data_IF_835781429849
#
_entry.id   IF_835781429849
#
_cell.length_a   1.000
_cell.length_b   1.000
_cell.length_c   1.000
_cell.angle_alpha   90.00
_cell.angle_beta   90.00
_cell.angle_gamma   90.00
#
_symmetry.space_group_name_H-M   'P 1'
#
loop_
_entity.id
_entity.type
_entity.pdbx_description
1 polymer ?
#
# COMPACT_ATOMS: atom_id res chain seq x y z
N UNK A 1 10.69 0.52 1.12
CA UNK A 1 9.19 -0.23 1.21
C UNK A 1 8.94 -1.42 1.53
N UNK A 2 9.44 -1.73 3.32
CA UNK A 2 9.18 -3.03 4.00
C UNK A 2 8.07 -4.00 3.76
N UNK A 3 7.13 -3.56 3.57
CA UNK A 3 6.33 -4.62 3.11
C UNK A 3 6.18 -5.18 1.94
N UNK A 4 6.37 -5.03 0.65
CA UNK A 4 6.55 -5.24 -0.39
C UNK A 4 7.79 -5.98 -1.21
N UNK A 5 9.20 -4.40 -1.19
CA UNK A 5 10.80 -4.67 -1.42
C UNK A 5 11.36 -5.67 -0.69
N UNK A 6 11.76 -6.54 -1.45
CA UNK A 6 12.73 -7.27 -1.29
C UNK A 6 14.21 -6.39 -0.90
N UNK A 7 15.23 -7.14 -0.04
CA UNK A 7 16.66 -6.31 0.03
C UNK A 7 16.77 -6.18 -1.51
N UNK A 8 17.37 -6.57 -2.28
CA UNK A 8 17.78 -6.67 -3.72
C UNK A 8 16.61 -5.12 -4.36
N UNK A 9 15.28 -5.31 -4.23
CA UNK A 9 14.64 -4.33 -5.35
C UNK A 9 14.84 -2.78 -4.05
N UNK A 10 14.85 -2.99 -3.03
CA UNK A 10 15.28 -1.79 -1.76
C UNK A 10 16.79 -1.49 -2.34
N UNK A 11 17.35 -2.40 -2.46
CA UNK A 11 19.19 -1.64 -2.70
C UNK A 11 19.15 -0.88 -4.00
N UNK A 12 18.46 -1.26 -5.24
CA UNK A 12 18.42 -1.01 -6.17
C UNK A 12 18.16 1.00 -5.67
N UNK A 13 16.55 0.94 -5.10
CA UNK A 13 16.28 2.24 -5.23
C UNK A 13 17.22 2.99 -4.38
N UNK A 14 17.74 2.43 -3.16
CA UNK A 14 18.36 3.29 -2.16
C UNK A 14 20.01 3.97 -3.13
N UNK A 15 20.40 3.00 -3.70
CA UNK A 15 21.27 3.82 -4.39
C UNK A 15 21.01 4.32 -5.13
N UNK A 16 20.27 3.94 -6.05
CA UNK A 16 19.42 4.87 -7.37
C UNK A 16 18.99 6.62 -6.63
N UNK A 17 18.40 6.57 -5.20
CA UNK A 17 18.26 7.60 -4.83
C UNK A 17 19.44 8.26 -4.07
N UNK A 18 20.57 8.18 -3.89
CA UNK A 18 22.26 8.52 -3.41
C UNK A 18 22.55 8.65 -4.48
N UNK A 19 22.38 8.49 -6.00
CA UNK A 19 22.96 8.78 -7.44
C UNK A 19 22.24 10.31 -7.28
N UNK A 20 21.30 10.78 -7.06
CA UNK A 20 20.46 12.11 -7.38
C UNK A 20 20.55 13.03 -5.64
N UNK A 21 21.39 12.40 -4.94
CA UNK A 21 21.83 13.39 -3.58
C UNK A 21 21.24 12.82 -2.62
N UNK A 22 19.96 12.08 -2.51
CA UNK A 22 18.63 12.00 -1.59
C UNK A 22 19.96 11.57 -0.30
N UNK A 23 20.25 11.75 0.96
CA UNK A 23 20.63 11.09 1.55
C UNK A 23 19.59 9.91 2.80
N UNK A 24 19.51 8.77 3.04
CA UNK A 24 18.43 7.96 3.34
C UNK A 24 19.32 7.18 4.76
N UNK A 25 18.66 7.67 5.76
CA UNK A 25 18.95 7.33 6.89
C UNK A 25 18.32 5.81 7.94
N UNK A 26 18.40 4.74 7.74
CA UNK A 26 17.67 3.80 8.04
C UNK A 26 17.84 3.47 9.53
N UNK A 27 17.14 2.62 10.39
CA UNK A 27 17.03 1.88 11.30
C UNK A 27 16.85 3.06 12.49
N UNK A 28 16.07 3.99 12.67
CA UNK A 28 16.33 5.10 13.51
C UNK A 28 14.74 5.40 13.52
N UNK A 29 14.37 6.76 14.60
CA UNK A 29 13.30 7.24 14.02
C UNK A 29 13.17 8.43 14.93
N UNK A 30 12.70 9.65 14.39
CA UNK A 30 12.58 10.87 15.34
C UNK A 30 11.91 10.66 16.44
N UNK A 31 12.99 11.40 17.69
CA UNK A 31 12.70 11.49 18.80
C UNK A 31 12.14 12.90 19.44
N UNK A 32 12.31 13.74 18.14
CA UNK A 32 12.16 15.07 19.13
C UNK A 32 12.62 16.41 17.75
N UNK A 33 11.61 17.29 18.03
CA UNK A 33 11.85 18.56 16.74
C UNK A 33 12.20 19.52 17.81
N UNK A 34 13.04 20.81 17.45
CA UNK A 34 13.82 21.95 17.96
C UNK A 34 12.90 22.67 16.75
N UNK A 35 12.46 23.60 17.43
CA UNK A 35 11.72 24.96 16.45
C UNK A 35 12.29 26.43 17.20
N UNK A 36 12.97 27.73 16.06
CA UNK A 36 13.05 28.84 16.34
C UNK A 36 12.46 29.64 16.86
N UNK A 37 11.99 31.24 17.41
CA UNK A 37 11.31 31.76 18.27
C UNK A 37 9.70 32.18 17.61
N UNK A 38 9.87 31.70 16.03
CA UNK A 38 8.42 31.75 15.47
C UNK A 38 7.26 30.39 15.50
N UNK A 39 8.22 29.60 15.89
CA UNK A 39 7.73 27.81 16.09
C UNK A 39 7.93 27.35 14.88
N UNK A 40 8.72 27.92 13.66
CA UNK A 40 9.53 27.03 12.57
C UNK A 40 10.40 25.93 12.97
N UNK A 41 9.56 24.70 12.26
CA UNK A 41 10.88 23.67 12.34
C UNK A 41 12.36 24.06 11.92
N UNK A 42 13.55 23.88 12.92
CA UNK A 42 14.80 24.50 12.86
C UNK A 42 15.56 22.68 12.77
N UNK A 43 15.26 21.82 13.28
CA UNK A 43 16.45 20.42 13.59
C UNK A 43 15.21 19.28 13.76
N UNK A 44 15.63 18.08 13.27
CA UNK A 44 15.41 16.47 13.46
C UNK A 44 16.26 15.97 14.64
N UNK A 45 15.50 15.72 15.62
CA UNK A 45 16.69 14.65 16.56
C UNK A 45 16.30 13.28 16.18
N UNK A 46 16.98 12.73 15.82
CA UNK A 46 17.26 11.30 15.91
C UNK A 46 17.66 10.28 17.21
N UNK A 47 17.19 9.22 17.22
CA UNK A 47 17.20 8.20 18.48
C UNK A 47 18.81 7.89 18.76
N UNK A 48 19.46 7.47 17.37
CA UNK A 48 20.70 7.46 17.26
C UNK A 48 21.71 8.41 17.92
N UNK A 49 20.77 9.84 17.83
CA UNK A 49 21.77 10.75 18.57
C UNK A 49 22.37 11.91 17.01
N UNK A 50 21.60 11.69 15.84
CA UNK A 50 22.17 12.09 14.98
C UNK A 50 20.65 13.62 15.21
N UNK A 51 21.27 14.45 14.86
CA UNK A 51 20.67 15.64 14.46
C UNK A 51 20.73 16.04 13.27
N UNK A 52 19.90 16.26 12.56
CA UNK A 52 19.36 16.99 10.64
C UNK A 52 18.88 17.99 10.81
N UNK A 53 19.46 19.32 10.55
CA UNK A 53 19.03 20.77 9.92
C UNK A 53 17.52 20.70 8.80
N UNK A 54 16.55 21.71 9.57
CA UNK A 54 15.12 21.08 8.40
C UNK A 54 14.72 22.58 8.69
N UNK A 55 14.59 23.22 7.28
CA UNK A 55 13.48 24.30 7.37
C UNK A 55 12.25 23.56 7.05
N UNK A 56 12.04 22.41 6.64
CA UNK A 56 10.91 21.61 6.18
C UNK A 56 10.68 20.13 6.68
N UNK A 57 9.58 19.65 6.71
CA UNK A 57 9.45 18.50 7.51
C UNK A 57 8.04 17.73 6.73
N UNK A 58 8.26 16.66 6.19
CA UNK A 58 7.05 15.91 5.60
C UNK A 58 7.19 14.22 6.16
N UNK A 59 5.69 14.32 6.72
CA UNK A 59 5.80 12.75 7.36
C UNK A 59 4.93 12.03 6.37
N UNK A 60 5.42 10.65 6.04
CA UNK A 60 4.79 9.45 5.96
C UNK A 60 5.04 8.04 6.56
N UNK A 61 4.20 8.02 7.59
CA UNK A 61 4.35 6.99 8.89
C UNK A 61 3.29 6.24 8.78
N UNK A 62 2.25 6.15 7.20
CA UNK A 62 0.85 5.33 7.36
C UNK A 62 -0.13 6.12 7.74
N UNK A 63 -1.32 5.10 6.72
CA UNK A 63 -2.93 5.65 7.25
C UNK A 63 -3.66 4.30 8.11
N UNK A 64 -4.60 4.71 8.57
CA UNK A 64 -5.69 4.15 9.10
C UNK A 64 -7.10 4.90 8.70
N UNK A 65 -8.07 3.36 8.39
CA UNK A 65 -8.93 3.27 7.76
C UNK A 65 -9.71 4.61 9.11
N UNK A 66 -10.83 5.58 8.17
CA UNK A 66 -11.62 6.35 9.02
C UNK A 66 -12.68 5.31 9.40
N UNK A 67 -12.99 4.54 10.19
CA UNK A 67 -14.24 3.84 10.65
C UNK A 67 -15.03 4.19 11.96
N UNK A 68 -14.29 5.29 12.40
CA UNK A 68 -14.43 5.57 13.99
C UNK A 68 -16.48 5.62 14.16
N UNK A 69 -16.99 6.37 12.75
CA UNK A 69 -18.42 6.82 12.66
C UNK A 69 -19.31 5.59 12.77
N UNK A 70 -18.76 4.12 12.34
CA UNK A 70 -19.42 3.11 12.31
C UNK A 70 -18.82 1.78 13.80
N UNK A 71 -18.22 2.14 14.49
CA UNK A 71 -17.97 1.41 15.27
C UNK A 71 -18.82 1.15 16.23
N UNK A 72 -19.08 -0.27 16.02
CA UNK A 72 -20.07 -0.80 17.02
C UNK A 72 -21.37 -1.01 16.43
N UNK A 73 -21.35 -0.51 15.02
CA UNK A 73 -22.51 -0.49 14.07
C UNK A 73 -22.37 -1.85 13.39
N UNK A 74 -21.18 -1.83 12.39
CA UNK A 74 -20.80 -2.94 11.73
C UNK A 74 -19.88 -3.85 12.05
N UNK A 75 -20.05 -5.23 11.92
CA UNK A 75 -18.73 -5.95 11.53
C UNK A 75 -17.78 -5.02 11.20
N UNK A 76 -16.36 -5.28 12.10
CA UNK A 76 -15.12 -4.89 11.41
C UNK A 76 -13.76 -6.29 11.44
N UNK A 77 -13.34 -6.24 10.85
CA UNK A 77 -12.02 -6.87 10.57
C UNK A 77 -10.45 -6.19 9.92
N UNK A 78 -9.26 -6.54 10.03
CA UNK A 78 -8.34 -6.25 9.99
C UNK A 78 -8.04 -4.81 9.72
N UNK A 79 -9.01 -3.94 10.88
CA UNK A 79 -8.82 -2.83 10.74
C UNK A 79 -9.66 -1.93 9.98
N UNK A 80 -10.70 -2.63 9.33
CA UNK A 80 -11.58 -1.75 8.19
C UNK A 80 -13.06 -2.47 8.61
N UNK A 81 -14.07 -1.99 7.80
CA UNK A 81 -15.46 -2.40 7.64
C UNK A 81 -15.49 -3.58 7.07
N UNK A 82 -15.85 -5.12 7.89
CA UNK A 82 -15.96 -6.20 6.86
C UNK A 82 -16.90 -6.33 5.97
N UNK A 83 -16.91 -6.35 4.70
CA UNK A 83 -17.97 -7.15 4.17
C UNK A 83 -17.93 -8.13 3.40
N UNK A 84 -19.07 -8.44 2.41
CA UNK A 84 -19.06 -9.71 1.63
C UNK A 84 -18.19 -9.33 0.27
N UNK A 85 -18.42 -10.08 -0.52
CA UNK A 85 -17.92 -10.28 -2.07
C UNK A 85 -18.48 -8.78 -3.06
N UNK A 86 -19.60 -8.35 -2.58
CA UNK A 86 -20.37 -7.00 -3.38
C UNK A 86 -20.16 -6.25 -2.48
N UNK A 87 -19.10 -5.77 -1.72
CA UNK A 87 -19.11 -4.92 -0.77
C UNK A 87 -20.24 -4.23 0.38
N UNK A 88 -21.22 -5.40 0.33
CA UNK A 88 -22.42 -5.19 1.15
C UNK A 88 -21.68 -5.40 3.13
N UNK A 89 -21.81 -4.51 3.52
CA UNK A 89 -21.52 -4.62 5.49
C UNK A 89 -22.44 -5.44 5.84
N UNK A 90 -22.32 -5.59 7.19
CA UNK A 90 -23.30 -6.64 8.22
C UNK A 90 -24.96 -6.01 8.20
N UNK A 91 -24.71 -4.65 7.99
CA UNK A 91 -25.94 -3.57 8.37
C UNK A 91 -26.74 -3.75 6.61
N UNK A 92 -27.89 -4.28 5.91
CA UNK A 92 -28.55 -4.36 4.95
C UNK A 92 -28.12 -2.41 4.67
N UNK A 93 -28.33 -2.37 3.19
CA UNK A 93 -28.16 -1.74 2.43
C UNK A 93 -27.22 -0.51 2.29
N UNK A 94 -26.23 -0.90 3.41
CA UNK A 94 -24.78 -0.64 3.88
C UNK A 94 -23.66 -1.02 3.15
N UNK A 95 -23.07 0.05 2.30
CA UNK A 95 -21.96 -0.82 1.93
C UNK A 95 -20.55 -0.06 2.36
N UNK A 96 -19.08 -0.76 1.90
CA UNK A 96 -18.29 -0.05 1.86
C UNK A 96 -17.06 -0.34 1.25
N UNK A 97 -16.08 0.15 0.62
CA UNK A 97 -15.57 0.27 -0.43
C UNK A 97 -13.91 0.99 -0.55
N UNK A 98 -13.25 1.03 -0.78
CA UNK A 98 -11.90 1.15 -0.70
C UNK A 98 -11.29 1.18 0.15
N UNK A 99 -10.10 1.85 0.64
CA UNK A 99 -9.19 1.75 2.07
C UNK A 99 -10.17 1.21 3.05
N UNK A 100 -10.78 1.52 3.58
CA UNK A 100 -11.71 1.52 4.32
C UNK A 100 -12.38 -0.11 4.45
N UNK A 101 -12.59 -0.77 3.52
CA UNK A 101 -13.38 -2.33 3.39
C UNK A 101 -12.11 -3.69 3.58
N UNK A 102 -12.37 -4.32 4.29
CA UNK A 102 -12.17 -5.42 4.73
C UNK A 102 -13.17 -6.75 3.97
N UNK A 103 -12.76 -7.42 2.94
CA UNK A 103 -13.10 -8.04 1.83
C UNK A 103 -12.37 -9.67 1.26
N UNK A 104 -13.38 -9.98 0.73
CA UNK A 104 -12.89 -11.58 0.67
C UNK A 104 -11.93 -10.95 -0.91
N UNK A 105 -10.55 -11.50 -0.56
CA UNK A 105 -9.91 -11.43 -1.76
C UNK A 105 -9.86 -12.89 -2.82
N UNK A 106 -11.02 -13.27 -3.53
CA UNK A 106 -11.02 -14.09 -4.53
C UNK A 106 -10.17 -15.17 -4.60
N UNK A 107 -8.93 -14.37 -5.03
CA UNK A 107 -7.64 -14.96 -5.71
C UNK A 107 -6.74 -15.85 -4.49
N UNK A 108 -6.68 -15.60 -3.61
CA UNK A 108 -6.46 -16.08 -2.23
C UNK A 108 -7.27 -16.39 -1.43
N UNK A 109 -8.21 -16.80 -1.37
CA UNK A 109 -9.76 -16.87 -0.77
C UNK A 109 -8.94 -16.85 0.69
N UNK A 110 -9.00 -15.59 0.83
CA UNK A 110 -8.63 -14.90 2.37
C UNK A 110 -9.46 -13.48 2.27
N UNK A 111 -9.75 -13.09 3.58
CA UNK A 111 -10.17 -11.94 4.01
C UNK A 111 -9.05 -11.00 4.36
N UNK A 112 -8.93 -9.52 2.84
CA UNK A 112 -7.84 -8.43 3.01
C UNK A 112 -8.13 -7.18 3.06
N UNK A 113 -7.55 -6.43 3.04
CA UNK A 113 -7.83 -4.94 3.31
C UNK A 113 -6.59 -4.54 2.64
N UNK A 114 -6.74 -3.65 1.15
CA UNK A 114 -5.48 -2.49 0.88
C UNK A 114 -5.58 -1.41 0.63
N UNK A 115 -4.51 -0.95 0.68
CA UNK A 115 -4.58 0.96 0.48
C UNK A 115 -4.56 1.23 -1.04
N UNK A 116 -4.90 0.46 -2.28
CA UNK A 116 -4.56 0.86 -3.55
C UNK A 116 -5.75 1.28 -4.15
N UNK A 117 -4.95 2.25 -4.98
CA UNK A 117 -6.12 3.14 -6.22
C UNK A 117 -6.91 2.56 -7.11
N UNK A 118 -6.28 1.15 -7.74
CA UNK A 118 -6.70 0.57 -8.79
C UNK A 118 -7.99 -0.10 -8.16
N UNK A 119 -8.10 -1.10 -6.41
CA UNK A 119 -9.06 -1.27 -6.16
C UNK A 119 -10.00 -0.47 -5.45
N UNK A 120 -9.74 0.72 -4.98
CA UNK A 120 -10.79 1.87 -4.66
C UNK A 120 -11.48 2.18 -5.96
N UNK A 121 -11.15 2.10 -7.23
CA UNK A 121 -11.94 2.29 -8.14
C UNK A 121 -13.33 0.90 -8.01
N UNK A 122 -12.01 -0.22 -8.78
CA UNK A 122 -12.94 -1.47 -8.87
C UNK A 122 -13.69 -1.70 -7.90
N UNK A 123 -13.60 -1.34 -6.57
CA UNK A 123 -14.54 -2.25 -5.28
C UNK A 123 -15.91 -0.53 -5.70
N UNK A 124 -15.68 0.52 -5.59
CA UNK A 124 -16.69 0.97 -5.81
C UNK A 124 -17.55 0.74 -7.35
N UNK A 125 -17.05 0.24 -7.84
CA UNK A 125 -17.58 -0.16 -9.18
C UNK A 125 -18.72 -1.44 -9.10
N UNK A 126 -18.10 -2.08 -8.02
CA UNK A 126 -18.72 -3.44 -7.89
C UNK A 126 -19.65 -3.13 -7.05
N UNK A 127 -19.81 -2.26 -6.11
CA UNK A 127 -20.55 -2.15 -5.18
C UNK A 127 -21.91 -1.36 -5.54
N UNK A 128 -21.87 -0.71 -6.84
CA UNK A 128 -22.73 -0.28 -7.25
C UNK A 128 -23.66 -1.40 -8.19
N UNK A 129 -22.55 -2.38 -8.89
CA UNK A 129 -23.14 -3.06 -9.87
C UNK A 129 -24.28 -4.17 -8.74
N UNK A 130 -23.92 -4.73 -7.20
CA UNK A 130 -24.72 -5.16 -6.69
C UNK A 130 -25.44 -4.71 -6.01
N UNK A 131 -25.97 -2.89 -6.23
CA UNK A 131 -26.90 -2.40 -5.54
C UNK A 131 -28.19 -2.63 -6.99
N UNK A 132 -27.64 -2.16 -8.04
CA UNK A 132 -28.57 -2.04 -9.25
C UNK A 132 -29.20 -3.89 -9.33
N UNK A 133 -28.49 -4.77 -9.18
CA UNK A 133 -28.76 -5.95 -9.55
C UNK A 133 -29.84 -6.67 -8.62
N UNK A 134 -29.42 -5.90 -7.21
CA UNK A 134 -30.70 -6.45 -5.81
C UNK A 134 -31.58 -5.91 -6.29
N UNK A 135 -32.18 -4.37 -6.84
CA UNK A 135 -32.93 -3.55 -6.86
C UNK A 135 -33.92 -4.40 -8.34
N UNK A 136 -32.71 -5.00 -9.40
CA UNK A 136 -33.99 -5.82 -10.29
C UNK A 136 -33.79 -7.30 -10.47
N UNK A 137 -33.49 -7.63 -9.02
CA UNK A 137 -34.20 -9.11 -8.60
C UNK A 137 -32.64 -9.86 -9.59
N UNK A 138 -31.76 -9.44 -9.86
CA UNK A 138 -30.52 -9.98 -10.85
C UNK A 138 -29.42 -10.76 -9.50
N UNK A 139 -28.41 -11.05 -10.07
CA UNK A 139 -27.24 -11.35 -9.49
C UNK A 139 -26.06 -10.77 -10.18
N UNK A 140 -24.65 -10.78 -9.91
CA UNK A 140 -23.72 -9.88 -10.90
C UNK A 140 -22.59 -10.88 -9.95
N UNK A 141 -21.27 -11.44 -10.61
CA UNK A 141 -20.09 -12.11 -10.32
C UNK A 141 -19.72 -11.19 -9.38
N UNK A 142 -18.64 -12.10 -8.37
CA UNK A 142 -18.07 -11.35 -6.87
C UNK A 142 -17.17 -10.99 -7.72
N UNK A 143 -16.35 -9.94 -6.74
CA UNK A 143 -15.42 -9.62 -6.85
C UNK A 143 -13.88 -10.26 -6.83
N UNK A 144 -13.24 -9.89 -8.44
CA UNK A 144 -12.47 -10.86 -8.53
C UNK A 144 -10.96 -10.31 -8.85
N UNK A 145 -10.57 -9.40 -7.59
CA UNK A 145 -9.30 -8.45 -7.97
C UNK A 145 -7.47 -9.33 -7.74
N UNK A 146 -6.63 -8.82 -8.23
CA UNK A 146 -5.99 -8.95 -9.08
C UNK A 146 -4.84 -7.79 -8.07
N UNK A 147 -4.65 -7.93 -6.90
CA UNK A 147 -3.90 -6.98 -6.21
C UNK A 147 -2.99 -5.89 -7.33
N UNK A 148 -2.94 -5.23 -7.15
CA UNK A 148 -1.89 -4.15 -8.18
C UNK A 148 -2.02 -2.61 -7.88
N UNK A 149 -0.27 -2.36 -7.39
CA UNK A 149 0.02 -1.23 -6.76
C UNK A 149 1.05 -1.05 -7.85
N UNK A 150 1.49 0.60 -8.03
CA UNK A 150 2.25 1.35 -8.59
C UNK A 150 3.17 2.52 -8.19
N UNK A 151 4.47 2.70 -8.45
CA UNK A 151 4.74 4.33 -7.87
C UNK A 151 5.66 4.76 -8.92
N UNK A 152 5.56 6.12 -9.26
CA UNK A 152 6.57 6.54 -9.95
C UNK A 152 7.64 7.90 -9.43
N UNK A 153 8.63 7.74 -9.55
CA UNK A 153 9.82 8.82 -8.49
C UNK A 153 10.81 8.85 -9.84
N UNK A 154 11.05 10.40 -9.96
CA UNK A 154 12.37 10.23 -11.18
C UNK A 154 11.68 10.09 -12.41
N UNK A 155 12.58 9.43 -12.76
CA UNK A 155 12.28 8.66 -14.47
C UNK A 155 12.52 7.51 -13.94
N UNK A 156 11.92 7.25 -13.13
CA UNK A 156 11.44 5.38 -12.56
C UNK A 156 10.15 5.46 -12.41
N UNK A 157 9.58 3.98 -12.83
CA UNK A 157 8.47 3.78 -12.68
C UNK A 157 8.40 2.04 -12.92
N UNK A 158 7.71 1.72 -11.65
CA UNK A 158 7.52 0.30 -11.45
C UNK A 158 6.19 -0.25 -10.72
N UNK A 159 5.69 -1.50 -11.08
CA UNK A 159 4.41 -1.77 -11.47
C UNK A 159 4.25 -3.39 -10.72
N UNK A 160 3.77 -3.94 -9.60
CA UNK A 160 3.62 -5.00 -8.49
C UNK A 160 2.34 -5.34 -9.07
N UNK A 161 2.29 -7.04 -9.31
CA UNK A 161 0.83 -7.77 -9.29
C UNK A 161 1.03 -9.11 -8.48
N UNK A 162 -0.30 -9.05 -7.87
CA UNK A 162 -0.60 -10.85 -7.29
C UNK A 162 -0.18 -10.17 -5.99
N UNK A 163 0.82 -11.55 -4.98
CA UNK A 163 1.26 -11.80 -3.49
C UNK A 163 2.81 -11.96 -3.52
N UNK A 164 3.01 -11.02 -2.48
CA UNK A 164 4.57 -11.11 -2.52
C UNK A 164 4.98 -11.67 -1.36
N UNK A 165 4.71 -13.09 -1.45
CA UNK A 165 5.13 -14.59 -0.72
C UNK A 165 5.55 -15.33 -1.31
N UNK A 166 6.76 -15.90 -0.60
CA UNK A 166 7.58 -17.31 -1.12
C UNK A 166 8.67 -16.93 -1.60
N UNK A 167 9.34 -17.60 -2.20
CA UNK A 167 10.80 -17.21 -2.98
C UNK A 167 10.88 -16.40 -3.84
N UNK A 168 12.27 -15.38 -4.09
CA UNK A 168 12.10 -14.62 -4.96
C UNK A 168 13.24 -14.62 -5.83
N UNK A 169 12.73 -14.49 -6.67
CA UNK A 169 13.84 -14.51 -8.35
C UNK A 169 13.99 -13.16 -9.19
N UNK A 170 15.00 -12.53 -8.88
CA UNK A 170 15.40 -10.98 -9.11
C UNK A 170 15.86 -11.36 -10.50
N UNK A 171 15.64 -10.50 -11.86
CA UNK A 171 15.59 -10.87 -12.97
C UNK A 171 16.03 -9.43 -13.67
N UNK A 172 16.99 -9.19 -14.98
CA UNK A 172 17.30 -8.26 -15.54
C UNK A 172 18.54 -7.57 -14.86
N UNK A 173 18.82 -6.24 -14.82
CA UNK A 173 19.39 -5.13 -15.10
C UNK A 173 19.10 -4.09 -13.69
N UNK A 174 19.67 -4.27 -12.57
CA UNK A 174 19.29 -3.51 -11.44
C UNK A 174 20.33 -3.00 -11.10
N UNK A 175 21.51 -2.41 -12.34
CA UNK A 175 22.27 -1.12 -11.31
C UNK A 175 21.47 -0.41 -11.62
N UNK A 176 22.15 0.20 -10.33
CA UNK A 176 21.25 2.05 -10.37
C UNK A 176 21.95 3.03 -11.34
N UNK A 177 22.83 2.75 -11.80
CA UNK A 177 23.99 3.40 -12.53
C UNK A 177 23.68 3.01 -14.23
N UNK A 178 22.87 1.98 -14.15
CA UNK A 178 22.70 1.79 -15.72
C UNK A 178 22.00 3.21 -16.51
N UNK A 179 22.34 3.65 -18.02
CA UNK A 179 21.32 4.31 -18.33
C UNK A 179 20.12 4.12 -18.60
N UNK A 180 19.73 2.49 -18.54
CA UNK A 180 17.84 2.46 -18.22
C UNK A 180 17.89 1.08 -17.52
N UNK A 181 18.15 1.22 -16.15
CA UNK A 181 17.72 0.08 -15.46
C UNK A 181 16.21 -0.59 -16.11
N UNK A 182 16.41 -1.71 -15.87
CA UNK A 182 14.97 -2.22 -16.16
C UNK A 182 15.58 -3.67 -15.42
N UNK A 183 14.50 -4.21 -14.84
CA UNK A 183 14.81 -5.30 -13.72
C UNK A 183 13.09 -6.02 -13.32
N UNK A 184 13.33 -6.78 -12.77
CA UNK A 184 11.56 -7.42 -12.32
C UNK A 184 12.32 -8.34 -11.16
N UNK A 185 11.38 -8.78 -10.12
CA UNK A 185 11.27 -10.02 -9.12
C UNK A 185 10.15 -10.81 -10.00
N UNK A 186 10.13 -12.03 -9.60
CA UNK A 186 8.71 -12.64 -9.43
C UNK A 186 8.85 -13.29 -8.24
N UNK A 187 8.07 -13.69 -7.31
CA UNK A 187 7.63 -14.44 -6.00
C UNK A 187 6.79 -15.92 -6.55
N UNK A 188 7.71 -16.80 -5.88
CA UNK A 188 7.66 -18.05 -6.02
C UNK A 188 7.05 -19.12 -4.94
N UNK A 189 5.94 -19.51 -4.82
CA UNK A 189 5.72 -20.25 -3.37
C UNK A 189 4.79 -21.35 -4.34
N UNK A 190 4.94 -22.60 -3.83
CA UNK A 190 4.43 -23.95 -3.84
C UNK A 190 4.88 -24.18 -5.84
N UNK A 191 5.57 -23.55 -6.22
CA UNK A 191 6.27 -24.11 -7.27
C UNK A 191 5.45 -22.91 -8.68
N UNK A 192 4.71 -22.49 -7.95
CA UNK A 192 4.13 -21.07 -9.24
C UNK A 192 4.53 -19.74 -8.70
N UNK A 193 4.62 -18.74 -9.77
CA UNK A 193 4.42 -17.60 -9.79
C UNK A 193 3.49 -16.82 -8.82
N UNK A 194 3.61 -16.34 -7.98
CA UNK A 194 2.29 -15.31 -7.30
C UNK A 194 2.56 -13.91 -6.70
N UNK A 195 3.50 -13.22 -7.52
CA UNK A 195 3.58 -11.78 -7.95
C UNK A 195 5.07 -11.52 -8.52
#
# INVERSE_FOLDING_TARGET
MPRLFTSGIAAFYEGYYANKGVKIIKGTVAVGFTSDSNGEVKEVHLKDGTVLEADIVVVGVGGRPLTTLFKGQVEEEKGGIKTDTFFKTSVPDVYAVGDVATFPLKLYNENRRVEHVDHARKSAEQAIKAIKASEEGKTVEVYDYLPFFYSRSFDLSWQFYGDNVGETVLFGDNNPTSPKPKFGTYWIKDGKVVG
#
